data_IF_617839803757
#
_entry.id   IF_617839803757
#
_cell.length_a   1.000
_cell.length_b   1.000
_cell.length_c   1.000
_cell.angle_alpha   90.00
_cell.angle_beta   90.00
_cell.angle_gamma   90.00
#
_symmetry.space_group_name_H-M   'P 1'
#
loop_
_entity.id
_entity.type
_entity.pdbx_description
1 polymer ?
#
# COMPACT_ATOMS: atom_id res chain seq x y z
N UNK A 1 4.81 -55.99 -16.87
CA UNK A 1 3.99 -55.91 -17.36
C UNK A 1 4.31 -53.99 -16.31
N UNK A 2 4.19 -52.85 -17.89
CA UNK A 2 5.07 -51.77 -17.49
C UNK A 2 3.52 -50.31 -17.81
N UNK A 3 3.21 -49.58 -16.72
CA UNK A 3 2.31 -48.95 -17.14
C UNK A 3 3.21 -47.13 -16.85
N UNK A 4 3.74 -46.44 -17.78
CA UNK A 4 3.87 -45.36 -17.82
C UNK A 4 2.60 -44.38 -18.06
N UNK A 5 2.63 -43.45 -16.85
CA UNK A 5 1.71 -42.19 -17.37
C UNK A 5 2.27 -41.43 -18.36
N UNK A 6 0.95 -41.52 -19.54
CA UNK A 6 0.73 -40.42 -20.34
C UNK A 6 1.11 -39.13 -20.23
N UNK A 7 1.96 -38.28 -20.44
CA UNK A 7 2.23 -36.79 -20.35
C UNK A 7 2.13 -36.50 -21.49
N UNK A 8 1.05 -36.39 -22.22
CA UNK A 8 0.71 -35.41 -23.14
C UNK A 8 0.93 -33.92 -23.15
N UNK A 9 1.89 -33.82 -23.48
CA UNK A 9 2.27 -32.05 -23.75
C UNK A 9 1.70 -31.24 -24.93
N UNK A 10 0.43 -30.86 -24.41
CA UNK A 10 0.19 -30.01 -26.19
C UNK A 10 0.81 -28.61 -26.84
N UNK A 11 2.14 -28.47 -27.18
CA UNK A 11 3.04 -27.10 -27.14
C UNK A 11 2.81 -27.62 -28.69
N UNK A 12 2.44 -27.48 -29.37
CA UNK A 12 1.89 -27.55 -30.87
C UNK A 12 2.51 -25.65 -31.68
N UNK A 13 3.96 -25.70 -31.97
CA UNK A 13 4.04 -24.49 -32.36
C UNK A 13 5.33 -24.95 -33.15
N UNK A 14 5.38 -24.26 -34.47
CA UNK A 14 5.59 -25.09 -35.65
C UNK A 14 7.32 -23.56 -35.78
N UNK A 15 8.67 -23.84 -35.38
CA UNK A 15 9.06 -23.43 -35.24
C UNK A 15 10.16 -23.42 -36.50
N UNK A 16 9.99 -23.03 -37.68
CA UNK A 16 10.73 -22.91 -38.67
C UNK A 16 11.96 -22.08 -38.27
N UNK A 17 12.92 -22.56 -37.87
CA UNK A 17 14.40 -22.77 -37.48
C UNK A 17 15.09 -23.42 -38.13
N UNK A 18 16.27 -23.21 -38.71
CA UNK A 18 17.87 -23.64 -39.76
C UNK A 18 18.03 -24.96 -38.53
N UNK A 19 17.28 -26.07 -38.95
CA UNK A 19 17.65 -27.60 -38.46
C UNK A 19 19.40 -27.46 -38.97
N UNK A 20 19.91 -27.26 -38.30
CA UNK A 20 21.39 -27.55 -38.09
C UNK A 20 21.56 -29.11 -37.10
N UNK A 21 21.58 -29.98 -38.21
CA UNK A 21 21.76 -31.17 -37.33
C UNK A 21 23.22 -31.43 -37.09
N UNK A 22 23.38 -31.58 -35.98
CA UNK A 22 24.43 -31.89 -34.98
C UNK A 22 24.34 -33.20 -34.86
N UNK A 23 25.15 -33.64 -35.82
CA UNK A 23 25.79 -35.14 -35.47
C UNK A 23 26.44 -35.28 -34.39
N UNK A 24 26.12 -36.70 -33.87
CA UNK A 24 26.80 -37.55 -32.99
C UNK A 24 27.11 -36.60 -31.69
N UNK A 25 26.48 -36.16 -30.59
CA UNK A 25 27.35 -35.93 -29.23
C UNK A 25 26.68 -36.95 -28.46
N UNK A 26 26.91 -37.56 -28.26
CA UNK A 26 26.49 -38.64 -27.27
C UNK A 26 27.56 -37.46 -26.15
N UNK A 27 27.42 -36.65 -25.66
CA UNK A 27 28.21 -36.53 -24.63
C UNK A 27 26.75 -36.74 -23.71
N UNK A 28 27.57 -37.50 -22.82
CA UNK A 28 26.94 -37.77 -21.15
C UNK A 28 27.25 -36.87 -21.11
N UNK A 29 26.09 -36.05 -20.44
CA UNK A 29 25.38 -34.46 -19.89
C UNK A 29 26.25 -35.22 -18.34
N UNK A 30 26.79 -35.48 -17.79
CA UNK A 30 27.58 -35.64 -16.48
C UNK A 30 26.77 -34.39 -15.96
N UNK A 31 25.65 -34.05 -14.85
CA UNK A 31 25.66 -33.11 -14.02
C UNK A 31 26.67 -32.99 -13.01
N UNK A 32 27.42 -32.30 -12.91
CA UNK A 32 28.44 -32.04 -11.87
C UNK A 32 27.62 -32.31 -10.63
N UNK A 33 27.72 -33.20 -10.03
CA UNK A 33 27.19 -33.77 -8.68
C UNK A 33 27.63 -32.38 -7.92
N UNK A 34 26.24 -31.83 -6.81
CA UNK A 34 26.64 -30.47 -6.34
C UNK A 34 27.03 -31.19 -4.64
N UNK A 35 28.54 -32.36 -5.26
CA UNK A 35 29.44 -31.84 -4.51
C UNK A 35 31.10 -31.61 -4.93
N UNK A 36 30.79 -31.06 -5.74
CA UNK A 36 31.96 -30.16 -6.03
C UNK A 36 32.77 -29.35 -5.16
N UNK A 37 33.90 -29.61 -4.74
CA UNK A 37 34.70 -28.68 -4.03
C UNK A 37 34.72 -27.32 -4.51
N UNK A 38 33.67 -26.33 -3.71
CA UNK A 38 33.26 -24.86 -4.49
C UNK A 38 34.51 -24.05 -3.84
N UNK A 39 35.00 -23.61 -5.36
CA UNK A 39 36.04 -22.86 -4.86
C UNK A 39 36.56 -21.76 -4.09
N UNK A 40 37.21 -21.50 -3.16
CA UNK A 40 36.80 -20.61 -1.68
C UNK A 40 36.28 -19.51 -2.49
N UNK A 41 37.25 -18.85 -3.92
CA UNK A 41 36.86 -17.79 -3.99
C UNK A 41 35.87 -17.55 -4.78
N UNK A 42 34.88 -18.65 -5.41
CA UNK A 42 33.57 -18.03 -5.63
C UNK A 42 32.64 -19.08 -4.48
N UNK A 43 32.80 -19.22 -3.47
CA UNK A 43 32.21 -19.49 -2.08
C UNK A 43 31.94 -18.15 -1.46
N UNK A 44 33.58 -17.53 -1.46
CA UNK A 44 33.69 -15.93 -0.83
C UNK A 44 32.54 -14.61 -1.37
N UNK A 45 32.50 -14.72 -3.42
CA UNK A 45 32.03 -14.38 -4.20
C UNK A 45 30.52 -14.04 -3.49
N UNK A 46 30.29 -15.29 -3.39
CA UNK A 46 28.58 -15.93 -3.30
C UNK A 46 27.89 -15.60 -1.92
N UNK A 47 28.63 -15.33 -0.87
CA UNK A 47 29.19 -14.76 0.80
C UNK A 47 28.48 -13.37 0.57
N UNK A 48 29.22 -12.86 -0.09
CA UNK A 48 29.32 -10.92 -0.66
C UNK A 48 27.99 -10.88 -1.31
N UNK A 49 27.87 -11.38 -1.81
CA UNK A 49 26.35 -11.54 -2.88
C UNK A 49 25.10 -11.50 -2.19
N UNK A 50 25.13 -12.44 -1.17
CA UNK A 50 23.74 -13.14 -0.10
C UNK A 50 23.61 -11.86 0.52
N UNK A 51 24.96 -11.61 1.44
CA UNK A 51 25.27 -10.30 2.53
C UNK A 51 24.29 -9.08 1.74
N UNK A 52 24.91 -8.90 0.82
CA UNK A 52 24.14 -7.74 -0.33
C UNK A 52 22.74 -7.55 -0.27
N UNK A 53 22.60 -8.59 -0.72
CA UNK A 53 20.63 -9.18 -1.14
C UNK A 53 20.28 -9.02 0.64
N UNK A 54 20.74 -9.66 1.40
CA UNK A 54 19.77 -9.79 2.60
C UNK A 54 19.66 -7.99 3.59
N UNK A 55 21.07 -7.44 3.03
CA UNK A 55 21.03 -5.61 2.95
C UNK A 55 19.63 -4.97 2.42
N UNK A 56 19.65 -5.35 0.93
CA UNK A 56 18.69 -4.76 0.13
C UNK A 56 17.23 -5.06 0.81
N UNK A 57 16.85 -6.33 1.38
CA UNK A 57 15.45 -7.12 1.68
C UNK A 57 15.51 -6.11 3.03
N UNK A 58 16.23 -5.89 3.64
CA UNK A 58 16.83 -5.43 5.20
C UNK A 58 15.91 -3.82 5.15
N UNK A 59 16.47 -3.39 3.91
CA UNK A 59 16.18 -1.73 3.60
C UNK A 59 14.65 -1.73 3.12
N UNK A 60 14.41 -2.92 2.21
CA UNK A 60 12.68 -2.59 1.71
C UNK A 60 12.06 -2.49 2.69
N UNK A 61 12.26 -3.54 3.62
CA UNK A 61 11.45 -4.47 5.11
C UNK A 61 11.28 -2.78 5.61
N UNK A 62 12.40 -2.25 5.78
CA UNK A 62 12.55 -1.02 7.05
C UNK A 62 11.93 0.34 6.42
N UNK A 63 11.51 0.28 5.02
CA UNK A 63 11.07 1.47 3.87
C UNK A 63 9.67 0.56 4.34
N UNK A 64 9.23 -0.18 4.34
CA UNK A 64 7.25 -0.75 4.34
C UNK A 64 7.06 -0.59 5.91
N UNK A 65 7.86 -0.85 6.80
CA UNK A 65 7.37 -0.53 7.82
C UNK A 65 7.84 1.19 8.24
N UNK A 66 8.39 1.61 7.83
CA UNK A 66 8.30 3.49 7.94
C UNK A 66 7.24 3.81 7.13
N UNK A 67 6.67 3.24 6.12
CA UNK A 67 5.21 4.01 5.17
C UNK A 67 4.15 2.92 5.65
N UNK A 68 4.28 2.24 6.47
CA UNK A 68 2.97 1.74 7.16
C UNK A 68 2.92 2.33 8.65
N UNK A 69 3.90 2.84 9.48
CA UNK A 69 3.64 3.82 10.53
C UNK A 69 3.39 5.31 10.33
N UNK A 70 3.63 5.20 8.77
CA UNK A 70 3.15 7.21 8.08
C UNK A 70 1.69 6.75 8.26
N UNK A 71 1.60 5.68 7.54
CA UNK A 71 0.15 5.59 7.61
C UNK A 71 -0.64 5.22 8.62
N UNK A 72 -0.50 4.74 9.81
CA UNK A 72 -1.14 4.61 10.98
C UNK A 72 -1.03 5.80 11.69
N UNK A 73 0.05 7.04 11.82
CA UNK A 73 -0.12 8.19 12.16
C UNK A 73 -1.60 8.92 11.67
N UNK A 74 -1.15 9.09 10.25
CA UNK A 74 -1.88 9.95 9.23
C UNK A 74 -3.17 9.43 9.48
N UNK A 75 -3.55 8.40 9.73
CA UNK A 75 -5.15 7.67 9.69
C UNK A 75 -5.42 8.49 11.28
N UNK A 76 -5.02 8.17 12.42
CA UNK A 76 -4.48 8.88 13.69
C UNK A 76 -5.20 10.38 13.74
N UNK A 77 -4.28 11.24 12.81
CA UNK A 77 -4.47 12.50 12.53
C UNK A 77 -5.97 12.87 12.22
N UNK A 78 -6.44 12.14 11.03
CA UNK A 78 -7.50 12.60 10.46
C UNK A 78 -8.95 11.80 11.88
N UNK A 79 -8.54 10.79 11.96
CA UNK A 79 -9.61 10.77 13.19
C UNK A 79 -10.08 11.67 14.23
N UNK A 80 -9.22 12.13 14.65
CA UNK A 80 -8.77 13.70 15.78
C UNK A 80 -9.91 14.59 15.04
N UNK A 81 -9.25 14.92 13.73
CA UNK A 81 -9.98 15.80 12.61
C UNK A 81 -11.06 15.61 12.37
N UNK A 82 -11.85 14.37 12.01
CA UNK A 82 -13.40 14.21 12.21
C UNK A 82 -14.23 14.09 13.57
N UNK A 83 -13.30 14.35 14.95
CA UNK A 83 -14.45 14.43 16.08
C UNK A 83 -13.77 15.69 16.20
N UNK A 84 -12.97 16.77 15.74
CA UNK A 84 -13.21 17.79 15.91
C UNK A 84 -14.14 18.67 15.18
N UNK A 85 -14.36 18.92 13.57
CA UNK A 85 -14.95 18.73 12.69
C UNK A 85 -16.57 18.22 13.59
N UNK A 86 -16.84 17.16 13.77
CA UNK A 86 -18.13 16.84 14.86
C UNK A 86 -18.80 17.82 15.97
N UNK A 87 -17.70 17.71 16.92
CA UNK A 87 -17.43 18.98 17.71
C UNK A 87 -18.05 20.42 17.33
N UNK A 88 -17.05 21.00 16.68
CA UNK A 88 -17.88 22.24 15.80
C UNK A 88 -18.90 21.92 15.34
N UNK A 89 -20.00 20.98 14.39
CA UNK A 89 -21.18 20.89 14.35
C UNK A 89 -21.78 20.69 15.27
N UNK A 90 -21.50 20.66 16.30
CA UNK A 90 -22.59 20.41 18.05
C UNK A 90 -22.93 22.22 18.14
N UNK A 91 -21.83 22.20 18.21
CA UNK A 91 -21.82 24.08 18.33
C UNK A 91 -22.26 25.02 17.01
N UNK A 92 -21.93 24.61 16.33
CA UNK A 92 -22.75 25.39 15.54
C UNK A 92 -24.26 25.52 14.98
N UNK A 93 -24.80 24.10 15.59
CA UNK A 93 -26.24 23.55 15.38
C UNK A 93 -26.60 23.86 16.93
N UNK A 94 -26.12 24.30 18.03
CA UNK A 94 -26.61 24.99 18.88
C UNK A 94 -26.53 26.46 18.87
N UNK A 95 -25.82 27.10 18.22
CA UNK A 95 -25.90 28.66 17.83
C UNK A 95 -26.56 29.19 16.65
N UNK A 96 -26.71 28.16 15.92
CA UNK A 96 -28.27 28.05 15.26
C UNK A 96 -29.70 28.04 15.67
N UNK A 97 -29.71 27.13 16.55
CA UNK A 97 -30.87 26.81 17.86
C UNK A 97 -31.18 28.29 18.77
N UNK A 98 -30.16 28.68 19.31
CA UNK A 98 -30.20 29.97 19.99
C UNK A 98 -30.40 31.20 19.03
N UNK A 99 -29.82 31.60 17.99
CA UNK A 99 -30.37 32.39 16.69
C UNK A 99 -31.77 32.52 16.41
N UNK A 100 -32.85 31.13 16.27
CA UNK A 100 -33.69 30.81 15.97
C UNK A 100 -34.61 31.13 17.49
N UNK A 101 -34.18 30.72 18.44
CA UNK A 101 -34.86 31.34 19.43
C UNK A 101 -35.28 32.96 20.01
N UNK A 102 -34.31 33.74 19.32
CA UNK A 102 -34.33 35.08 19.30
C UNK A 102 -34.03 35.41 20.59
N UNK A 103 -33.04 34.77 20.89
CA UNK A 103 -32.06 34.91 22.73
C UNK A 103 -31.24 35.81 22.62
N UNK A 104 -30.94 36.42 21.59
CA UNK A 104 -29.23 37.29 21.37
C UNK A 104 -29.67 38.61 20.57
N UNK A 105 -29.65 40.20 20.59
CA UNK A 105 -30.01 40.85 19.84
C UNK A 105 -29.68 40.74 18.61
N UNK A 106 -29.01 39.97 17.80
CA UNK A 106 -28.06 39.75 16.70
C UNK A 106 -28.65 38.24 16.47
N UNK A 107 -29.31 37.50 16.99
CA UNK A 107 -29.91 36.08 16.20
C UNK A 107 -29.85 36.05 14.75
N UNK A 108 -30.25 36.60 14.32
CA UNK A 108 -29.94 36.26 12.19
C UNK A 108 -28.31 36.41 12.06
N UNK A 109 -27.77 37.39 12.35
CA UNK A 109 -26.27 37.01 11.94
C UNK A 109 -25.72 35.55 12.87
N UNK A 110 -25.92 35.48 13.89
CA UNK A 110 -25.72 34.03 14.87
C UNK A 110 -26.26 32.85 13.91
N UNK A 111 -27.67 32.92 13.54
CA UNK A 111 -28.28 32.27 13.08
C UNK A 111 -27.20 31.74 11.88
N UNK A 112 -27.07 32.84 10.62
CA UNK A 112 -26.56 32.29 9.60
C UNK A 112 -25.23 32.38 9.57
N UNK A 113 -24.29 32.74 10.68
CA UNK A 113 -23.16 32.10 10.78
C UNK A 113 -22.60 30.72 11.06
N UNK A 114 -23.64 30.31 12.01
CA UNK A 114 -23.58 29.11 12.53
C UNK A 114 -24.08 28.01 10.94
N UNK A 115 -24.91 28.25 10.53
CA UNK A 115 -25.41 27.77 9.34
C UNK A 115 -24.12 27.89 7.96
N UNK A 116 -23.37 28.87 8.19
CA UNK A 116 -22.09 28.56 6.68
C UNK A 116 -20.85 27.79 7.46
N UNK A 117 -20.75 27.91 8.70
CA UNK A 117 -19.78 27.25 9.42
C UNK A 117 -19.81 26.08 9.41
N UNK A 118 -21.53 25.73 9.68
CA UNK A 118 -22.26 24.18 9.53
C UNK A 118 -21.63 23.25 8.80
N UNK A 119 -21.99 24.25 7.53
CA UNK A 119 -21.50 23.41 6.17
C UNK A 119 -20.40 22.63 6.18
N UNK A 120 -19.20 24.18 6.32
CA UNK A 120 -17.94 23.49 6.05
C UNK A 120 -17.55 22.45 7.16
N UNK A 121 -17.94 22.44 8.22
CA UNK A 121 -17.49 21.80 9.66
C UNK A 121 -18.14 20.35 8.97
N UNK A 122 -19.28 20.24 8.03
CA UNK A 122 -20.08 19.19 7.84
C UNK A 122 -19.56 18.64 6.21
N UNK A 123 -18.64 19.80 6.14
CA UNK A 123 -18.00 18.97 4.59
C UNK A 123 -16.49 18.13 4.83
N UNK A 124 -15.75 19.17 5.46
CA UNK A 124 -14.68 18.34 6.79
C UNK A 124 -14.82 17.29 6.90
N UNK A 125 -16.21 17.07 8.22
CA UNK A 125 -16.01 15.47 8.71
C UNK A 125 -16.58 14.45 7.51
N UNK A 126 -17.57 14.73 6.56
CA UNK A 126 -17.94 13.42 5.12
C UNK A 126 -16.59 13.35 4.66
N UNK A 127 -15.60 14.36 4.02
CA UNK A 127 -14.79 13.92 3.77
C UNK A 127 -13.58 12.99 4.83
N UNK A 128 -13.56 13.33 5.77
CA UNK A 128 -12.77 12.44 6.46
C UNK A 128 -13.35 11.35 7.05
N UNK A 129 -14.29 10.96 6.81
CA UNK A 129 -15.49 9.82 6.75
C UNK A 129 -14.90 9.14 6.08
N UNK A 130 -15.57 9.72 4.80
CA UNK A 130 -14.82 8.70 3.38
C UNK A 130 -13.44 8.31 3.21
N UNK A 131 -12.35 9.21 3.81
CA UNK A 131 -11.07 8.49 3.75
C UNK A 131 -11.14 7.72 4.60
N UNK A 132 -11.29 7.67 5.98
CA UNK A 132 -11.30 6.53 6.87
C UNK A 132 -12.05 5.21 6.38
N UNK A 133 -13.21 5.68 5.81
CA UNK A 133 -13.38 4.34 5.11
C UNK A 133 -13.01 3.59 4.21
N UNK A 134 -12.05 4.57 3.21
CA UNK A 134 -11.31 4.13 2.26
C UNK A 134 -10.06 3.09 2.62
N UNK A 135 -9.61 4.11 4.00
CA UNK A 135 -8.72 3.21 4.57
C UNK A 135 -8.87 1.81 5.24
N UNK A 136 -9.79 1.57 5.93
CA UNK A 136 -10.70 0.19 6.39
C UNK A 136 -10.74 -1.04 5.03
N UNK A 137 -11.41 -0.25 3.84
CA UNK A 137 -11.40 -1.37 2.84
C UNK A 137 -9.93 -1.44 2.07
N UNK A 138 -9.00 -0.98 2.38
CA UNK A 138 -8.03 -1.60 2.27
C UNK A 138 -7.64 -0.74 0.43
N UNK A 139 -8.25 0.10 0.10
CA UNK A 139 -7.75 1.08 -0.98
C UNK A 139 -6.66 1.88 -1.04
N UNK A 140 -5.92 1.80 -1.43
CA UNK A 140 -5.07 3.38 -1.80
C UNK A 140 -5.78 4.50 -1.44
N UNK A 141 -4.64 4.86 0.10
CA UNK A 141 -5.09 6.14 0.07
C UNK A 141 -3.85 7.21 0.03
N UNK A 142 -3.74 8.46 -1.03
CA UNK A 142 -2.38 9.20 -1.12
C UNK A 142 -2.18 9.59 0.51
N UNK A 143 -1.03 9.13 0.63
CA UNK A 143 -0.53 9.79 1.72
C UNK A 143 0.56 11.24 1.37
N UNK A 144 -0.31 12.56 2.21
CA UNK A 144 0.75 13.49 1.79
C UNK A 144 2.30 13.16 2.52
N UNK A 145 2.89 13.19 2.12
CA UNK A 145 4.85 13.14 2.13
C UNK A 145 5.06 13.69 3.25
N UNK A 146 4.35 15.12 3.25
CA UNK A 146 4.58 16.49 4.77
C UNK A 146 3.49 16.58 5.99
N UNK A 147 3.64 16.25 6.91
CA UNK A 147 3.10 16.50 7.85
C UNK A 147 2.14 17.65 8.18
N UNK A 148 2.34 18.55 7.76
CA UNK A 148 1.49 20.22 7.98
C UNK A 148 0.28 20.02 6.80
N UNK A 149 0.37 18.65 5.46
CA UNK A 149 -0.79 18.73 4.53
C UNK A 149 -1.61 17.09 5.14
N UNK A 150 -1.06 16.85 6.72
CA UNK A 150 -2.00 15.99 7.52
C UNK A 150 -3.38 16.04 8.24
#
# INVERSE_FOLDING_TARGET
MSEQPSTRNELSGNVEGHVVQSGAIHGDVVFPSPAAQMDPETAETQRRWAQRQRRILDEEAAQEAAQQRRFGDYVRVIRRKQRWNLWLLMVESLAVALGYLGVVPSAALVATLGILFGLISLSGWVYCSVLLWRARTGRTIPVPRHRWMW
#
